data_IF_987335649058
#
_entry.id   IF_987335649058
#
_cell.length_a   1.000
_cell.length_b   1.000
_cell.length_c   1.000
_cell.angle_alpha   90.00
_cell.angle_beta   90.00
_cell.angle_gamma   90.00
#
_symmetry.space_group_name_H-M   'P 1'
#
loop_
_entity.id
_entity.type
_entity.pdbx_description
1 polymer ?
#
# COMPACT_ATOMS: atom_id res chain seq x y z
N UNK A 1 11.73 -24.90 -8.10
CA UNK A 1 11.86 -24.34 -6.96
C UNK A 1 11.67 -22.89 -7.42
N UNK A 2 12.94 -22.33 -7.91
CA UNK A 2 12.86 -20.76 -8.85
C UNK A 2 11.69 -20.49 -9.74
N UNK A 3 11.18 -21.59 -10.53
CA UNK A 3 10.36 -21.21 -10.99
C UNK A 3 9.10 -21.07 -10.41
N UNK A 4 8.54 -21.63 -9.54
CA UNK A 4 7.56 -22.11 -8.89
C UNK A 4 7.49 -20.32 -8.03
N UNK A 5 8.55 -20.01 -7.72
CA UNK A 5 8.69 -18.92 -6.72
C UNK A 5 8.32 -17.92 -7.67
N UNK A 6 8.61 -17.64 -9.41
CA UNK A 6 8.48 -16.82 -10.11
C UNK A 6 7.30 -17.01 -10.44
N UNK A 7 6.80 -17.81 -10.57
CA UNK A 7 5.32 -17.95 -10.59
C UNK A 7 4.68 -17.28 -9.63
N UNK A 8 4.85 -17.55 -8.66
CA UNK A 8 3.95 -16.72 -8.04
C UNK A 8 4.12 -15.76 -7.59
N UNK A 9 5.54 -14.49 -7.39
CA UNK A 9 4.94 -13.58 -7.79
C UNK A 9 4.91 -12.70 -9.15
N UNK A 10 4.01 -13.73 -10.27
CA UNK A 10 3.50 -12.87 -11.76
C UNK A 10 2.38 -13.06 -11.09
N UNK A 11 1.97 -13.86 -10.43
CA UNK A 11 0.20 -14.06 -9.94
C UNK A 11 0.15 -12.82 -9.06
N UNK A 12 1.01 -12.77 -8.55
CA UNK A 12 0.96 -12.02 -7.04
C UNK A 12 0.91 -10.55 -7.54
N UNK A 13 1.53 -9.89 -8.48
CA UNK A 13 1.67 -8.84 -9.44
C UNK A 13 0.69 -8.55 -10.29
N UNK A 14 -0.46 -9.25 -10.59
CA UNK A 14 -1.21 -9.55 -11.38
C UNK A 14 -2.52 -9.45 -10.86
N UNK A 15 -3.03 -10.21 -9.75
CA UNK A 15 -3.64 -9.82 -8.66
C UNK A 15 -3.47 -8.19 -7.75
N UNK A 16 -2.79 -7.89 -7.73
CA UNK A 16 -2.61 -6.51 -7.06
C UNK A 16 -3.08 -5.41 -8.36
N UNK A 17 -3.03 -6.06 -9.10
CA UNK A 17 -3.64 -4.75 -10.50
C UNK A 17 -5.43 -4.29 -9.99
N UNK A 18 -5.81 -5.81 -9.83
CA UNK A 18 -7.19 -5.12 -9.23
C UNK A 18 -7.46 -4.05 -8.02
N UNK A 19 -8.03 -3.45 -8.25
CA UNK A 19 -7.90 -2.40 -6.98
C UNK A 19 -8.81 -3.22 -5.95
N UNK A 20 -9.92 -4.14 -5.46
CA UNK A 20 -10.06 -4.35 -4.43
C UNK A 20 -9.36 -5.89 -3.71
N UNK A 21 -8.74 -6.20 -4.89
CA UNK A 21 -7.54 -7.28 -3.97
C UNK A 21 -6.31 -6.24 -3.49
N UNK A 22 -5.70 -4.80 -3.91
CA UNK A 22 -5.13 -4.41 -3.70
C UNK A 22 -4.95 -3.97 -2.26
N UNK A 23 -6.68 -3.44 -2.54
CA UNK A 23 -7.15 -3.05 -0.89
C UNK A 23 -6.78 -4.06 0.26
N UNK A 24 -7.12 -5.06 0.02
CA UNK A 24 -6.99 -6.22 0.98
C UNK A 24 -5.53 -6.50 1.20
N UNK A 25 -5.06 -6.33 0.49
CA UNK A 25 -2.77 -6.61 0.33
C UNK A 25 -2.54 -5.61 1.35
N UNK A 26 -3.19 -4.07 1.26
CA UNK A 26 -2.88 -3.06 1.94
C UNK A 26 -3.21 -2.85 3.22
N UNK A 27 -4.38 -3.65 3.72
CA UNK A 27 -4.57 -3.57 5.02
C UNK A 27 -4.10 -4.87 5.55
N UNK A 28 -3.96 -6.25 5.14
CA UNK A 28 -3.59 -6.93 5.39
C UNK A 28 -1.53 -6.57 5.97
N UNK A 29 -1.38 -6.15 4.92
CA UNK A 29 0.44 -5.56 5.26
C UNK A 29 0.40 -5.05 6.27
N UNK A 30 -0.40 -3.96 6.71
CA UNK A 30 -0.48 -2.78 8.25
C UNK A 30 -0.86 -3.44 9.11
N UNK A 31 -1.67 -4.64 8.88
CA UNK A 31 -1.70 -5.51 10.20
C UNK A 31 -0.55 -6.45 10.70
N UNK A 32 -0.07 -6.47 9.65
CA UNK A 32 1.66 -7.70 9.53
C UNK A 32 2.62 -6.37 10.32
N UNK A 33 2.31 -5.48 10.39
CA UNK A 33 3.16 -4.08 10.77
C UNK A 33 4.64 -4.19 9.53
N UNK A 34 3.84 -4.08 8.15
CA UNK A 34 4.90 -3.86 6.70
C UNK A 34 4.41 -2.11 6.61
N UNK A 35 5.34 -1.37 6.75
CA UNK A 35 5.04 -0.28 6.82
C UNK A 35 4.47 0.21 5.38
N UNK A 36 3.29 0.88 5.71
CA UNK A 36 2.46 1.74 3.62
C UNK A 36 3.39 1.93 2.76
N UNK A 37 4.18 2.33 3.30
CA UNK A 37 4.63 2.84 2.08
C UNK A 37 5.62 1.64 1.00
N UNK A 38 5.97 0.71 1.76
CA UNK A 38 6.51 -0.07 1.16
C UNK A 38 5.46 -1.04 0.35
N UNK A 39 4.54 -1.29 1.36
CA UNK A 39 3.25 -2.37 0.48
C UNK A 39 2.37 -1.28 -0.35
N UNK A 40 2.34 -0.03 -0.42
CA UNK A 40 2.15 0.83 -1.45
C UNK A 40 3.38 0.68 -2.83
N UNK A 41 4.50 0.58 -2.50
CA UNK A 41 4.99 0.50 -3.63
C UNK A 41 5.19 -0.91 -4.38
N UNK A 42 4.69 -1.89 -3.68
CA UNK A 42 4.79 -3.15 -4.07
C UNK A 42 3.51 -3.14 -5.15
N UNK A 43 2.30 -2.57 -5.05
CA UNK A 43 0.92 -2.18 -5.48
C UNK A 43 0.91 -1.26 -6.59
N UNK A 44 2.06 -0.28 -6.47
CA UNK A 44 1.94 0.52 -7.59
C UNK A 44 3.33 0.24 -8.81
N UNK A 45 4.31 -0.54 -8.18
CA UNK A 45 4.75 -1.42 -9.34
C UNK A 45 4.25 -2.30 -9.92
N UNK A 46 3.18 -2.82 -9.89
CA UNK A 46 2.73 -4.03 -10.14
C UNK A 46 1.81 -3.42 -11.32
N UNK A 47 1.08 -2.20 -10.80
CA UNK A 47 0.10 -1.02 -11.89
C UNK A 47 0.42 -0.79 -12.83
N UNK A 48 1.81 -0.46 -12.38
CA UNK A 48 2.94 0.61 -12.97
C UNK A 48 3.30 1.90 -12.99
N UNK A 49 3.94 2.41 -12.28
CA UNK A 49 4.11 3.89 -11.88
C UNK A 49 3.46 4.98 -12.78
N UNK A 50 3.66 5.22 -14.19
CA UNK A 50 2.55 5.97 -15.21
C UNK A 50 1.34 5.59 -14.54
N UNK A 51 0.78 4.35 -14.99
CA UNK A 51 -0.77 4.25 -14.99
C UNK A 51 -0.91 4.77 -13.64
N UNK A 52 -0.58 4.17 -12.26
CA UNK A 52 -0.89 5.00 -11.49
C UNK A 52 -1.20 6.21 -10.82
N UNK A 53 0.13 7.10 -11.59
CA UNK A 53 0.32 8.37 -10.72
C UNK A 53 -1.26 9.20 -11.85
N UNK A 54 -1.41 8.45 -13.22
CA UNK A 54 -2.39 9.25 -14.27
C UNK A 54 -3.43 8.94 -12.89
N UNK A 55 -4.11 7.98 -12.60
CA UNK A 55 -5.05 7.84 -11.85
C UNK A 55 -5.17 8.89 -10.62
N UNK A 56 -3.96 8.87 -9.80
CA UNK A 56 -4.25 9.59 -8.47
C UNK A 56 -3.42 11.44 -8.93
N UNK A 57 -3.57 11.71 -10.39
CA UNK A 57 -3.15 13.38 -10.61
C UNK A 57 -1.46 13.37 -9.99
N UNK A 58 -0.45 12.48 -10.23
CA UNK A 58 1.16 13.01 -10.20
C UNK A 58 1.75 12.29 -11.18
N UNK A 59 2.93 13.07 -11.20
CA UNK A 59 3.68 12.88 -12.35
C UNK A 59 4.37 11.76 -11.59
N UNK A 60 4.78 10.89 -13.02
CA UNK A 60 6.05 9.39 -12.10
C UNK A 60 7.01 9.92 -11.53
N UNK A 61 7.50 11.01 -11.58
CA UNK A 61 9.21 10.92 -10.97
C UNK A 61 8.46 11.64 -9.21
N UNK A 62 6.80 11.55 -9.07
CA UNK A 62 6.66 12.44 -7.80
C UNK A 62 6.10 10.99 -6.94
N UNK A 63 6.06 10.17 -7.46
CA UNK A 63 4.91 8.58 -7.66
C UNK A 63 6.47 8.04 -6.94
N UNK A 64 7.33 7.76 -7.91
CA UNK A 64 8.68 6.84 -7.50
C UNK A 64 9.26 7.67 -6.04
N UNK A 65 9.23 9.05 -5.89
CA UNK A 65 10.16 9.38 -4.89
C UNK A 65 9.03 9.26 -3.40
N UNK A 66 7.80 9.07 -3.60
CA UNK A 66 6.78 8.63 -2.45
C UNK A 66 7.18 7.52 -2.17
N UNK A 67 7.09 6.42 -2.85
CA UNK A 67 7.57 4.92 -2.94
C UNK A 67 8.77 4.58 -2.44
N UNK A 68 9.69 5.39 -2.70
CA UNK A 68 11.47 5.21 -2.29
C UNK A 68 11.80 5.18 -0.79
N UNK A 69 12.22 4.34 -0.62
CA UNK A 69 12.72 3.90 0.89
C UNK A 69 13.32 4.61 1.32
N UNK A 70 14.12 5.65 1.15
CA UNK A 70 14.68 6.75 1.36
C UNK A 70 14.00 8.17 1.86
N UNK A 71 12.79 8.42 0.99
CA UNK A 71 11.99 9.16 1.58
C UNK A 71 10.86 9.07 2.62
N UNK A 72 10.35 10.34 3.20
CA UNK A 72 9.30 9.95 4.31
C UNK A 72 8.20 10.87 3.72
N UNK A 73 7.35 10.47 2.70
CA UNK A 73 6.01 11.10 2.69
C UNK A 73 5.23 11.56 3.55
N UNK A 74 5.04 12.68 2.90
CA UNK A 74 3.99 13.41 4.17
C UNK A 74 2.44 12.25 4.33
N UNK A 75 1.74 12.61 5.20
CA UNK A 75 0.38 11.89 5.50
C UNK A 75 -0.24 12.28 4.26
N UNK A 76 -0.32 13.30 3.94
CA UNK A 76 -1.28 13.82 2.86
C UNK A 76 -0.73 12.84 1.43
N UNK A 77 0.73 12.81 1.47
CA UNK A 77 1.01 12.13 -0.07
C UNK A 77 0.74 10.90 0.14
N UNK A 78 0.84 10.15 1.03
CA UNK A 78 0.35 8.57 1.63
C UNK A 78 -1.38 8.61 1.14
N UNK A 79 -2.08 9.33 1.83
CA UNK A 79 -3.56 9.19 1.49
C UNK A 79 -4.12 9.25 0.40
N UNK A 80 -3.15 10.45 -0.50
CA UNK A 80 -3.42 10.35 -1.64
C UNK A 80 -2.74 9.93 -2.50
N UNK A 81 -2.07 8.83 -2.36
CA UNK A 81 -2.04 7.03 -2.89
C UNK A 81 -2.75 5.98 -2.44
N UNK A 82 -3.57 6.24 -1.30
CA UNK A 82 -4.22 5.15 -0.62
C UNK A 82 -5.71 5.75 -1.13
N UNK A 83 -5.64 6.72 -1.36
CA UNK A 83 -7.58 6.86 -2.29
C UNK A 83 -8.01 6.02 -2.89
N UNK A 84 -7.49 5.74 -3.99
CA UNK A 84 -8.36 5.10 -5.13
C UNK A 84 -8.64 3.79 -4.50
N UNK A 85 -8.17 3.23 -2.98
CA UNK A 85 -8.17 1.48 -2.74
C UNK A 85 -9.75 2.31 -1.82
N UNK A 86 -10.06 3.64 -1.15
CA UNK A 86 -10.79 3.68 -0.36
C UNK A 86 -10.27 3.72 0.97
N UNK A 87 -8.82 3.79 1.14
CA UNK A 87 -8.44 3.79 2.51
C UNK A 87 -7.38 5.14 3.18
N UNK A 88 -7.29 5.63 3.91
CA UNK A 88 -6.65 6.62 4.49
C UNK A 88 -5.74 6.12 5.93
N UNK A 89 -4.66 7.18 5.90
CA UNK A 89 -4.36 6.85 7.53
C UNK A 89 -4.62 7.41 8.50
N UNK A 90 -4.53 6.40 10.11
CA UNK A 90 -5.23 6.75 10.66
C UNK A 90 -4.95 6.73 12.12
N UNK A 91 -4.70 7.43 12.98
CA UNK A 91 -4.17 7.09 14.63
C UNK A 91 -5.54 6.32 15.24
N UNK A 92 -4.72 5.41 15.76
CA UNK A 92 -5.30 4.42 16.98
C UNK A 92 -4.88 4.40 18.21
N UNK A 93 -5.52 4.25 19.34
CA UNK A 93 -5.15 4.28 20.14
C UNK A 93 -4.39 2.98 20.81
N UNK A 94 -3.38 3.04 21.63
CA UNK A 94 -2.49 2.12 22.01
C UNK A 94 -3.36 1.44 23.44
N UNK A 95 -4.28 1.65 23.65
CA UNK A 95 -5.06 1.59 24.68
C UNK A 95 -5.64 0.05 24.46
N UNK A 96 -5.26 -0.94 25.53
CA UNK A 96 -5.67 -2.40 25.35
C UNK A 96 -7.58 -2.14 24.86
N UNK A 97 -7.93 -3.53 24.06
CA UNK A 97 -9.46 -3.30 23.60
C UNK A 97 -9.67 -4.40 25.17
N UNK A 98 -8.97 -5.12 25.94
CA UNK A 98 -9.93 -5.50 27.38
C UNK A 98 -9.97 -4.19 27.88
N UNK A 99 -9.15 -3.49 28.26
CA UNK A 99 -9.71 -2.72 28.84
C UNK A 99 -10.93 -1.87 28.69
N UNK A 100 -11.28 -1.69 27.42
CA UNK A 100 -13.00 -1.75 27.42
C UNK A 100 -13.47 -2.34 27.91
N UNK A 101 -12.93 -3.34 27.47
CA UNK A 101 -14.36 -4.49 28.58
C UNK A 101 -14.57 -4.70 30.22
N UNK A 102 -12.87 -4.63 30.88
CA UNK A 102 -13.43 -3.92 32.31
C UNK A 102 -14.08 -2.96 32.35
N UNK A 103 -14.10 -2.13 31.58
CA UNK A 103 -14.96 -1.04 31.91
C UNK A 103 -16.47 -1.30 31.72
#
# INVERSE_FOLDING_TARGET
MARRSRDWNSELAEDLKNPAFAREFLLAASEDGVPVQQALAKVIRATGVKEFGASVGMASPNVLRAIHPRHNPTQETLNRLLKPFRLRLSLASLVEPKRRHAA
#
